data_IF_613621062687
#
_entry.id   IF_613621062687
#
_cell.length_a   1.000
_cell.length_b   1.000
_cell.length_c   1.000
_cell.angle_alpha   90.00
_cell.angle_beta   90.00
_cell.angle_gamma   90.00
#
_symmetry.space_group_name_H-M   'P 1'
#
loop_
_entity.id
_entity.type
_entity.pdbx_description
1 polymer ?
#
# COMPACT_ATOMS: atom_id res chain seq x y z
N UNK A 1 -12.36 -3.92 10.21
CA UNK A 1 -10.89 -2.92 10.22
C UNK A 1 -9.83 -3.24 8.86
N UNK A 2 -9.89 -2.37 8.36
CA UNK A 2 -8.72 -2.86 6.88
C UNK A 2 -7.56 -2.77 7.77
N UNK A 3 -6.92 -4.15 7.25
CA UNK A 3 -5.53 -4.64 7.82
C UNK A 3 -4.50 -4.21 6.23
N UNK A 4 -3.06 -3.47 6.37
CA UNK A 4 -2.54 -2.68 6.17
C UNK A 4 -1.66 -3.87 4.97
N UNK A 5 -1.81 -5.02 5.57
CA UNK A 5 -1.00 -6.43 4.56
C UNK A 5 -2.01 -6.71 3.97
N UNK A 6 -3.39 -6.82 4.50
CA UNK A 6 -4.29 -7.66 3.23
C UNK A 6 -4.05 -6.38 1.74
N UNK A 7 -4.63 -5.30 2.18
CA UNK A 7 -4.64 -4.14 1.01
C UNK A 7 -3.50 -4.17 0.43
N UNK A 8 -1.97 -3.89 1.09
CA UNK A 8 -0.96 -4.21 0.17
C UNK A 8 -1.00 -5.85 -0.74
N UNK A 9 -1.32 -7.01 -0.17
CA UNK A 9 -1.21 -8.02 -1.29
C UNK A 9 -2.56 -8.02 -1.94
N UNK A 10 -3.22 -7.15 -1.87
CA UNK A 10 -4.61 -7.08 -2.94
C UNK A 10 -4.23 -6.26 -4.07
N UNK A 11 -4.08 -4.60 -3.34
CA UNK A 11 -3.49 -4.02 -4.41
C UNK A 11 -2.33 -3.92 -5.34
N UNK A 12 -1.68 -4.82 -4.41
CA UNK A 12 0.15 -4.62 -5.23
C UNK A 12 0.52 -5.94 -5.47
N UNK A 13 0.40 -7.16 -5.23
CA UNK A 13 1.19 -8.21 -5.06
C UNK A 13 0.31 -9.49 -5.56
N UNK A 14 -1.07 -9.48 -4.90
CA UNK A 14 -1.70 -10.48 -6.04
C UNK A 14 -2.48 -10.07 -7.62
N UNK A 15 -2.09 -10.97 -8.58
CA UNK A 15 -2.02 -11.12 -9.75
C UNK A 15 -1.25 -10.29 -10.78
N UNK A 16 0.17 -10.27 -9.97
CA UNK A 16 1.58 -9.47 -10.83
C UNK A 16 2.76 -9.99 -10.31
N UNK A 17 2.95 -10.49 -11.57
CA UNK A 17 4.62 -10.60 -11.68
C UNK A 17 5.69 -9.81 -11.55
N UNK A 18 6.50 -10.13 -10.86
CA UNK A 18 8.19 -9.45 -10.34
C UNK A 18 8.96 -9.42 -10.87
N UNK A 19 9.61 -9.03 -11.49
CA UNK A 19 11.22 -9.74 -12.19
C UNK A 19 12.46 -9.99 -11.37
N UNK A 20 12.48 -8.87 -10.47
CA UNK A 20 13.15 -8.84 -9.73
C UNK A 20 13.32 -8.29 -8.20
N UNK A 21 14.11 -8.56 -7.31
CA UNK A 21 13.71 -8.08 -6.06
C UNK A 21 13.22 -6.40 -5.70
N UNK A 22 14.20 -5.78 -6.28
CA UNK A 22 14.37 -4.48 -7.15
C UNK A 22 12.89 -4.16 -6.93
N UNK A 23 12.50 -4.51 -8.18
CA UNK A 23 11.35 -3.88 -8.85
C UNK A 23 9.76 -4.00 -7.68
N UNK A 24 10.01 -5.50 -6.74
CA UNK A 24 8.94 -5.64 -5.89
C UNK A 24 9.87 -4.48 -4.43
N UNK A 25 10.48 -4.11 -4.28
CA UNK A 25 11.07 -3.07 -3.18
C UNK A 25 10.81 -1.86 -3.30
N UNK A 26 10.92 -1.53 -4.90
CA UNK A 26 10.27 -0.36 -5.11
C UNK A 26 8.87 0.16 -4.97
N UNK A 27 8.42 -0.95 -5.64
CA UNK A 27 7.10 -0.86 -5.39
C UNK A 27 6.23 -0.61 -4.08
N UNK A 28 6.64 -1.52 -3.15
CA UNK A 28 6.02 -2.26 -1.67
C UNK A 28 6.46 -0.44 -0.98
N UNK A 29 7.79 -0.25 -1.19
CA UNK A 29 7.71 1.53 -1.03
C UNK A 29 7.31 2.19 -1.26
N UNK A 30 6.73 2.87 -2.62
CA UNK A 30 5.90 3.36 -2.93
C UNK A 30 4.10 3.37 -2.36
N UNK A 31 4.16 1.79 -2.23
CA UNK A 31 2.48 1.84 -1.70
C UNK A 31 2.81 2.29 -0.45
N UNK A 32 3.69 1.95 0.60
CA UNK A 32 3.71 2.05 2.12
C UNK A 32 3.37 3.68 1.84
N UNK A 33 4.21 4.81 1.02
CA UNK A 33 4.45 6.17 0.84
C UNK A 33 2.77 6.64 0.85
N UNK A 34 2.15 6.25 -0.33
CA UNK A 34 0.95 6.35 -0.81
C UNK A 34 -0.42 6.20 0.61
N UNK A 35 -0.19 4.93 0.97
CA UNK A 35 -1.06 4.44 2.61
C UNK A 35 -0.63 5.22 2.81
N UNK A 36 0.13 5.79 3.66
CA UNK A 36 0.56 6.83 5.29
C UNK A 36 0.21 8.56 4.87
N UNK A 37 0.39 8.41 3.34
CA UNK A 37 0.70 10.08 3.35
C UNK A 37 -0.92 10.67 2.28
N UNK A 38 -1.23 9.94 1.54
CA UNK A 38 -2.49 9.76 0.77
C UNK A 38 -3.58 9.04 0.34
N UNK A 39 -3.73 8.21 1.37
CA UNK A 39 -4.88 7.04 1.26
C UNK A 39 -5.23 7.71 2.32
N UNK A 40 -6.85 7.99 2.08
CA UNK A 40 -7.75 9.06 2.93
C UNK A 40 -8.93 8.01 3.61
N UNK A 41 -8.62 7.89 4.82
CA UNK A 41 -9.47 6.92 5.77
C UNK A 41 -10.60 7.79 6.67
N UNK A 42 -11.80 7.53 5.94
CA UNK A 42 -12.92 8.07 6.91
C UNK A 42 -12.89 8.24 8.69
N UNK A 43 -12.16 6.96 9.31
CA UNK A 43 -12.13 6.47 10.47
C UNK A 43 -10.64 7.68 11.51
N UNK A 44 -10.38 8.25 10.55
CA UNK A 44 -9.19 9.45 10.44
C UNK A 44 -9.81 10.72 10.23
N UNK A 45 -11.13 11.00 10.25
CA UNK A 45 -11.87 12.22 10.15
C UNK A 45 -11.80 12.81 8.36
N UNK A 46 -11.77 11.78 7.55
CA UNK A 46 -11.24 12.09 5.89
C UNK A 46 -9.54 12.72 6.08
N UNK A 47 -8.99 11.99 6.65
CA UNK A 47 -6.77 12.00 6.39
C UNK A 47 -6.48 10.89 6.26
N UNK A 48 -5.43 11.48 6.04
CA UNK A 48 -3.58 10.24 5.85
C UNK A 48 -3.91 9.51 7.50
N UNK A 49 -3.37 8.44 7.31
CA UNK A 49 -2.85 7.68 8.65
C UNK A 49 -1.61 8.77 8.95
N UNK A 50 -1.05 9.91 8.23
CA UNK A 50 0.21 10.04 8.78
C UNK A 50 -0.09 11.68 8.32
#
# INVERSE_FOLDING_TARGET
MENFFGLLKQEVYYGRIFTSFEELRKTIQKFIHYYNHKRIKEKLGWKSPV
#
